data_IF_222024827408
#
_entry.id   IF_222024827408
#
_cell.length_a   1.000
_cell.length_b   1.000
_cell.length_c   1.000
_cell.angle_alpha   90.00
_cell.angle_beta   90.00
_cell.angle_gamma   90.00
#
_symmetry.space_group_name_H-M   'P 1'
#
loop_
_entity.id
_entity.type
_entity.pdbx_description
1 polymer ?
#
# COMPACT_ATOMS: atom_id res chain seq x y z
N UNK A 1 -68.29 -6.46 -12.62
CA UNK A 1 -66.83 -5.41 -12.31
C UNK A 1 -66.07 -6.23 -12.92
N UNK A 2 -66.06 -6.03 -14.02
CA UNK A 2 -64.53 -6.51 -15.36
C UNK A 2 -63.37 -6.20 -14.85
N UNK A 3 -62.77 -7.33 -14.12
CA UNK A 3 -61.16 -7.26 -14.14
C UNK A 3 -60.60 -7.45 -15.42
N UNK A 4 -60.02 -6.23 -15.82
CA UNK A 4 -58.88 -6.21 -17.05
C UNK A 4 -57.75 -7.29 -16.57
N UNK A 5 -57.83 -8.47 -17.35
CA UNK A 5 -56.74 -9.41 -17.75
C UNK A 5 -55.45 -8.14 -17.98
N UNK A 6 -54.84 -8.21 -17.23
CA UNK A 6 -53.18 -7.81 -17.46
C UNK A 6 -52.97 -9.06 -19.38
N UNK A 7 -52.47 -8.09 -19.81
CA UNK A 7 -52.31 -9.07 -21.03
C UNK A 7 -51.17 -9.70 -21.35
N UNK A 8 -51.35 -11.05 -21.80
CA UNK A 8 -49.91 -12.09 -20.75
C UNK A 8 -48.80 -11.38 -21.09
N UNK A 9 -48.14 -10.84 -22.13
CA UNK A 9 -47.45 -10.21 -22.48
C UNK A 9 -46.93 -9.16 -21.81
N UNK A 10 -47.67 -8.17 -21.22
CA UNK A 10 -47.54 -7.10 -20.60
C UNK A 10 -47.06 -7.44 -19.47
N UNK A 11 -47.62 -8.75 -18.31
CA UNK A 11 -46.93 -9.45 -17.40
C UNK A 11 -45.48 -9.56 -17.64
N UNK A 12 -45.08 -10.63 -18.70
CA UNK A 12 -44.23 -10.83 -19.07
C UNK A 12 -42.89 -9.92 -19.32
N UNK A 13 -43.63 -8.73 -19.78
CA UNK A 13 -42.31 -7.83 -20.13
C UNK A 13 -42.25 -6.73 -18.16
N UNK A 14 -43.38 -6.77 -17.82
CA UNK A 14 -43.07 -6.41 -16.30
C UNK A 14 -41.92 -7.53 -15.39
N UNK A 15 -42.23 -8.40 -15.50
CA UNK A 15 -41.34 -9.54 -14.56
C UNK A 15 -39.70 -9.82 -15.19
N UNK A 16 -39.59 -9.25 -16.51
CA UNK A 16 -38.16 -9.50 -17.34
C UNK A 16 -37.35 -8.15 -16.83
N UNK A 17 -38.50 -6.88 -16.66
CA UNK A 17 -38.27 -5.44 -16.75
C UNK A 17 -37.37 -5.75 -14.67
N UNK A 18 -38.65 -6.00 -14.37
CA UNK A 18 -37.89 -6.22 -12.46
C UNK A 18 -36.80 -7.23 -12.42
N UNK A 19 -36.54 -8.33 -12.93
CA UNK A 19 -35.51 -9.35 -12.80
C UNK A 19 -34.20 -9.11 -13.40
N UNK A 20 -34.33 -7.69 -14.53
CA UNK A 20 -33.34 -7.25 -15.34
C UNK A 20 -32.70 -6.08 -13.71
N UNK A 21 -33.73 -4.96 -13.46
CA UNK A 21 -33.41 -4.54 -12.50
C UNK A 21 -32.89 -5.16 -11.03
N UNK A 22 -33.08 -6.49 -10.66
CA UNK A 22 -32.42 -6.54 -9.84
C UNK A 22 -31.38 -7.42 -9.77
N UNK A 23 -31.23 -7.86 -10.72
CA UNK A 23 -30.01 -8.48 -11.66
C UNK A 23 -28.90 -7.38 -11.99
N UNK A 24 -29.44 -6.23 -12.05
CA UNK A 24 -28.90 -4.73 -12.01
C UNK A 24 -27.80 -4.02 -11.15
N UNK A 25 -29.21 -4.15 -9.87
CA UNK A 25 -28.97 -4.30 -8.43
C UNK A 25 -28.07 -4.70 -7.61
N UNK A 26 -28.04 -6.16 -8.02
CA UNK A 26 -27.48 -7.33 -7.17
C UNK A 26 -25.81 -7.62 -7.45
N UNK A 27 -25.96 -7.35 -9.22
CA UNK A 27 -24.14 -7.02 -9.68
C UNK A 27 -24.07 -6.08 -9.60
N UNK A 28 -24.77 -4.70 -10.12
CA UNK A 28 -24.52 -3.56 -9.54
C UNK A 28 -23.57 -2.92 -8.13
N UNK A 29 -24.37 -3.94 -7.01
CA UNK A 29 -23.70 -3.80 -5.53
C UNK A 29 -22.36 -4.83 -5.02
N UNK A 30 -22.63 -5.65 -5.92
CA UNK A 30 -20.74 -6.46 -5.77
C UNK A 30 -20.10 -5.78 -6.33
N UNK A 31 -20.34 -5.38 -7.70
CA UNK A 31 -19.28 -4.61 -8.94
C UNK A 31 -18.59 -3.03 -7.92
N UNK A 32 -19.53 -2.68 -7.34
CA UNK A 32 -19.07 -0.95 -6.91
C UNK A 32 -18.51 -0.65 -5.71
N UNK A 33 -18.49 -2.06 -4.67
CA UNK A 33 -17.45 -1.91 -3.65
C UNK A 33 -16.24 -2.70 -3.85
N UNK A 34 -15.62 -2.04 -4.65
CA UNK A 34 -14.10 -2.49 -4.80
C UNK A 34 -13.40 -1.25 -3.64
N UNK A 35 -13.16 -1.78 -2.47
CA UNK A 35 -12.61 -0.92 -1.59
C UNK A 35 -11.44 0.00 -1.46
N UNK A 36 -11.78 1.23 -2.01
CA UNK A 36 -10.41 1.98 -2.17
C UNK A 36 -9.47 0.79 -1.34
N UNK A 37 -8.02 1.33 -1.47
CA UNK A 37 -7.24 0.75 -0.84
C UNK A 37 -6.45 1.69 0.41
N UNK A 38 -7.66 2.67 0.44
CA UNK A 38 -6.65 3.80 1.41
C UNK A 38 -5.63 3.73 1.52
N UNK A 39 -5.02 4.50 0.16
CA UNK A 39 -3.33 4.28 0.12
C UNK A 39 -3.78 5.99 -0.42
N UNK A 40 -2.91 6.82 -0.15
CA UNK A 40 -2.27 8.20 -0.77
C UNK A 40 -1.48 7.92 -2.26
N UNK A 41 -2.68 8.54 -3.30
CA UNK A 41 -2.13 8.27 -4.69
C UNK A 41 -1.29 9.90 -4.98
N UNK A 42 -0.54 9.68 -6.22
CA UNK A 42 0.73 10.72 -6.46
C UNK A 42 -0.81 11.01 -7.46
N UNK A 43 -0.64 12.37 -7.70
CA UNK A 43 0.72 13.63 -7.39
C UNK A 43 0.25 14.53 -5.80
N UNK A 44 -0.26 13.72 -5.13
CA UNK A 44 -0.50 13.99 -3.63
C UNK A 44 0.60 14.90 -2.70
N UNK A 45 0.51 16.08 -2.52
CA UNK A 45 1.81 16.36 -1.78
C UNK A 45 2.87 15.56 -0.90
N UNK A 46 1.79 15.36 0.13
CA UNK A 46 2.79 14.42 0.88
C UNK A 46 3.41 13.36 0.65
N UNK A 47 3.53 12.96 -0.87
CA UNK A 47 4.28 11.71 -1.66
C UNK A 47 5.98 12.47 -1.54
N UNK A 48 5.79 13.65 -1.69
CA UNK A 48 6.69 14.48 -2.42
C UNK A 48 7.41 15.42 -1.64
N UNK A 49 6.92 15.43 0.58
CA UNK A 49 7.16 15.84 1.11
C UNK A 49 8.46 15.02 1.88
N UNK A 50 9.25 15.40 2.44
CA UNK A 50 10.05 14.54 3.53
C UNK A 50 9.87 14.77 4.96
N UNK A 51 9.32 13.61 5.34
CA UNK A 51 8.81 13.01 6.44
C UNK A 51 9.49 13.45 7.65
N UNK A 52 8.97 14.31 8.80
CA UNK A 52 9.62 14.20 10.32
C UNK A 52 9.65 12.76 10.41
N UNK A 53 11.13 13.13 11.65
CA UNK A 53 11.15 12.33 12.61
C UNK A 53 10.50 11.70 13.64
N UNK A 54 10.06 10.47 13.91
CA UNK A 54 9.67 10.16 14.53
C UNK A 54 9.90 9.55 16.19
N UNK A 55 8.81 9.92 17.20
CA UNK A 55 9.39 9.61 18.44
C UNK A 55 9.14 8.40 18.81
N UNK A 56 10.28 6.93 18.68
CA UNK A 56 9.30 5.52 18.79
C UNK A 56 8.44 5.23 19.73
N UNK A 57 8.66 5.91 20.66
CA UNK A 57 8.25 5.78 22.32
C UNK A 57 6.93 6.50 22.76
N UNK A 58 6.47 7.36 21.11
CA UNK A 58 5.28 8.06 21.60
C UNK A 58 3.45 7.32 21.28
N UNK A 59 2.89 7.67 21.80
CA UNK A 59 1.70 6.82 20.91
C UNK A 59 1.03 7.18 19.54
N UNK A 60 1.56 8.04 19.20
CA UNK A 60 1.26 8.31 17.36
C UNK A 60 1.77 7.61 16.94
N UNK A 61 3.40 6.85 16.89
CA UNK A 61 3.94 6.10 16.29
C UNK A 61 3.40 4.88 16.54
N UNK A 62 3.61 4.42 17.60
CA UNK A 62 2.75 3.52 17.79
C UNK A 62 1.38 3.11 16.82
N UNK A 63 0.05 4.04 17.15
CA UNK A 63 -0.94 4.15 16.02
C UNK A 63 -0.34 4.52 14.87
N UNK A 64 0.11 4.13 14.14
CA UNK A 64 1.24 4.84 12.60
C UNK A 64 1.28 3.82 12.31
N UNK A 65 2.19 3.15 13.79
CA UNK A 65 2.88 1.41 13.03
C UNK A 65 1.61 0.52 12.86
N UNK A 66 0.76 0.32 13.62
CA UNK A 66 -0.34 -0.41 13.48
C UNK A 66 -1.14 -0.13 12.60
N UNK A 67 -1.28 1.33 12.07
CA UNK A 67 -2.32 1.18 10.73
C UNK A 67 -1.36 0.79 9.50
N UNK A 68 -0.18 0.55 9.41
CA UNK A 68 0.49 0.78 8.59
C UNK A 68 0.68 -1.37 8.50
N UNK A 69 1.16 -1.75 9.22
CA UNK A 69 0.78 -3.04 9.23
C UNK A 69 -0.41 -3.55 9.29
N UNK A 70 -1.51 -3.30 10.15
CA UNK A 70 -3.25 -3.91 8.95
C UNK A 70 -3.31 -3.53 8.04
N UNK A 71 -2.49 -2.14 7.09
CA UNK A 71 -2.84 -2.33 5.70
C UNK A 71 -1.79 -2.81 4.98
N UNK A 72 -0.80 -3.29 5.07
CA UNK A 72 0.00 -4.06 4.94
C UNK A 72 -0.27 -5.64 4.68
N UNK A 73 -1.19 -5.87 6.08
CA UNK A 73 -1.69 -7.04 5.86
C UNK A 73 -2.83 -7.82 4.97
N UNK A 74 -3.67 -6.32 4.84
CA UNK A 74 -4.76 -6.36 3.33
C UNK A 74 -3.93 -6.36 2.18
N UNK A 75 -3.21 -5.39 1.62
CA UNK A 75 -2.63 -5.75 0.71
C UNK A 75 -1.76 -7.06 0.46
N UNK A 76 -1.23 -7.73 1.49
CA UNK A 76 -0.27 -8.86 1.10
C UNK A 76 -1.58 -10.24 1.01
N UNK A 77 -2.47 -9.99 1.96
CA UNK A 77 -3.57 -11.07 1.82
C UNK A 77 -4.53 -10.58 0.21
N UNK A 78 -4.56 -9.76 -0.35
CA UNK A 78 -5.00 -9.67 -1.56
C UNK A 78 -4.57 -9.62 -2.46
N UNK A 79 -3.03 -9.51 -2.56
CA UNK A 79 -2.10 -9.75 -3.79
C UNK A 79 -1.16 -10.65 -3.26
N UNK A 80 -0.93 -11.64 -2.24
CA UNK A 80 -0.20 -12.50 -2.09
C UNK A 80 1.72 -12.31 -2.64
N UNK A 81 1.75 -11.06 -2.56
CA UNK A 81 3.08 -11.00 -2.84
C UNK A 81 4.18 -11.49 -1.81
N UNK A 82 5.69 -11.46 -2.75
CA UNK A 82 6.30 -12.35 -2.12
C UNK A 82 7.87 -11.30 -1.35
N UNK A 83 7.53 -9.88 -1.26
CA UNK A 83 8.02 -8.80 -0.80
C UNK A 83 7.42 -7.74 -0.64
N UNK A 84 7.02 -7.03 0.44
CA UNK A 84 5.90 -5.74 0.88
C UNK A 84 6.54 -5.30 1.48
N UNK A 85 6.57 -3.80 1.73
CA UNK A 85 6.74 -2.31 1.99
C UNK A 85 5.53 -1.66 2.13
N UNK A 86 5.80 -0.52 3.01
CA UNK A 86 4.76 0.31 3.32
C UNK A 86 5.40 1.27 4.19
N UNK A 87 5.49 2.91 3.68
CA UNK A 87 5.63 4.19 4.44
C UNK A 87 4.47 5.09 4.93
N UNK A 88 4.45 5.76 6.03
CA UNK A 88 3.49 6.38 6.93
C UNK A 88 2.95 7.38 5.81
N UNK A 89 3.61 8.04 4.97
CA UNK A 89 3.02 8.99 3.95
C UNK A 89 1.85 8.25 3.09
N UNK A 90 2.38 7.08 3.07
CA UNK A 90 1.83 6.40 1.98
C UNK A 90 -0.05 6.78 2.30
N UNK A 91 -0.19 6.48 3.77
CA UNK A 91 -1.21 6.00 4.41
C UNK A 91 -1.62 7.35 5.19
N UNK A 92 -1.00 8.68 4.57
CA UNK A 92 -1.53 10.14 5.16
C UNK A 92 -0.98 10.76 6.45
N UNK A 93 0.60 10.11 6.86
CA UNK A 93 1.04 10.17 8.29
C UNK A 93 2.40 10.87 7.32
N UNK A 94 2.88 12.32 7.71
CA UNK A 94 4.18 12.69 7.44
C UNK A 94 5.46 12.40 8.30
N UNK A 95 5.61 10.92 8.59
CA UNK A 95 6.47 10.21 9.85
C UNK A 95 7.33 9.08 9.54
N UNK A 96 8.24 9.30 9.90
CA UNK A 96 9.44 8.11 9.69
C UNK A 96 9.16 7.12 10.13
N UNK A 97 8.28 6.41 9.50
CA UNK A 97 7.53 5.10 9.90
C UNK A 97 7.48 4.27 8.65
N UNK A 98 7.93 3.05 8.76
CA UNK A 98 7.52 1.88 8.08
C UNK A 98 7.81 0.50 8.60
N UNK A 99 6.89 -0.28 7.48
CA UNK A 99 6.76 -1.54 7.68
C UNK A 99 7.30 -2.43 6.55
N UNK A 100 7.75 -3.18 6.85
CA UNK A 100 8.39 -4.36 5.46
C UNK A 100 7.80 -5.86 5.86
N UNK A 101 7.39 -6.67 5.27
CA UNK A 101 6.88 -8.13 5.76
C UNK A 101 8.23 -9.11 5.38
N UNK A 102 8.02 -9.48 6.75
CA UNK A 102 9.17 -10.82 7.21
C UNK A 102 8.34 -11.85 6.34
N UNK A 103 7.41 -12.33 6.82
CA UNK A 103 6.30 -13.66 6.38
C UNK A 103 4.95 -13.07 6.21
N UNK A 104 3.60 -13.77 6.15
CA UNK A 104 2.50 -13.68 5.81
C UNK A 104 1.98 -13.77 7.57
N UNK A 105 1.61 -12.40 7.58
CA UNK A 105 1.11 -11.89 9.00
C UNK A 105 2.02 -11.58 10.11
N UNK A 106 3.57 -11.60 9.37
CA UNK A 106 4.66 -10.56 9.96
C UNK A 106 4.94 -9.92 9.58
N UNK A 107 4.98 -8.55 10.32
CA UNK A 107 5.10 -7.05 9.81
C UNK A 107 6.47 -6.67 10.46
N UNK A 108 7.64 -6.35 9.88
CA UNK A 108 8.71 -5.76 10.76
C UNK A 108 8.37 -4.18 10.48
N UNK A 109 8.36 -3.36 11.86
CA UNK A 109 8.31 -1.96 12.04
C UNK A 109 9.74 -1.23 12.24
N UNK A 110 9.82 -0.48 11.68
CA UNK A 110 10.96 0.41 11.32
C UNK A 110 11.12 2.23 11.62
N UNK A 111 11.48 2.32 12.40
CA UNK A 111 10.99 3.97 12.77
C UNK A 111 12.23 4.62 13.06
N UNK A 112 12.56 5.73 12.16
CA UNK A 112 13.65 6.57 12.04
C UNK A 112 14.42 6.12 10.93
N UNK A 113 14.43 4.71 10.05
CA UNK A 113 15.58 3.92 9.02
C UNK A 113 16.17 4.69 8.54
N UNK A 114 17.86 4.39 8.32
CA UNK A 114 19.02 4.96 7.56
C UNK A 114 19.68 4.13 6.87
N UNK A 115 19.63 4.46 5.75
CA UNK A 115 20.91 3.03 4.83
C UNK A 115 22.20 4.04 5.08
N UNK A 116 22.86 3.04 5.75
CA UNK A 116 24.36 3.38 6.54
C UNK A 116 25.48 2.83 5.21
N UNK A 117 25.02 1.96 4.23
CA UNK A 117 25.67 1.51 3.43
C UNK A 117 25.21 0.31 1.78
N UNK A 118 25.89 0.91 1.24
CA UNK A 118 24.88 0.12 -0.40
C UNK A 118 25.92 -0.43 -0.78
N UNK A 119 25.34 -1.80 -1.38
CA UNK A 119 26.33 -2.40 -2.81
C UNK A 119 25.75 -2.88 -2.99
N UNK A 120 26.65 -3.44 -4.66
CA UNK A 120 25.98 -4.32 -5.82
C UNK A 120 24.77 -3.74 -6.63
N UNK A 121 24.99 -2.01 -6.62
CA UNK A 121 24.12 -1.55 -7.49
C UNK A 121 23.76 -2.53 -9.31
N UNK A 122 22.18 -2.61 -8.76
CA UNK A 122 22.26 -3.17 -10.24
C UNK A 122 20.42 -3.05 -10.71
N UNK A 123 19.91 -2.69 -12.22
CA UNK A 123 18.74 -2.52 -12.47
C UNK A 123 17.81 -3.08 -11.75
N UNK A 124 16.80 -2.99 -11.29
CA UNK A 124 15.90 -3.81 -10.91
C UNK A 124 14.52 -3.28 -11.24
N UNK A 125 13.22 -3.61 -11.11
CA UNK A 125 11.86 -3.79 -11.39
C UNK A 125 11.58 -3.21 -9.97
N UNK A 126 10.61 -1.93 -10.17
CA UNK A 126 9.99 -1.52 -9.23
C UNK A 126 8.57 -0.79 -9.58
N UNK A 127 7.44 -2.02 -8.54
CA UNK A 127 6.13 -1.10 -8.47
C UNK A 127 6.07 -0.11 -6.79
N UNK A 128 4.74 0.79 -7.25
CA UNK A 128 4.95 1.50 -5.89
C UNK A 128 3.19 1.57 -5.52
N UNK A 129 2.31 0.88 -5.02
CA UNK A 129 1.06 1.18 -4.27
C UNK A 129 0.49 2.55 -4.53
N UNK A 130 1.43 3.68 -4.63
CA UNK A 130 0.75 4.97 -4.71
C UNK A 130 1.36 5.68 -6.29
N UNK A 131 2.01 4.64 -7.00
CA UNK A 131 1.86 5.25 -8.54
C UNK A 131 1.84 3.98 -9.36
N UNK A 132 0.73 4.17 -10.38
CA UNK A 132 0.84 3.38 -11.33
C UNK A 132 2.01 3.61 -12.23
N UNK A 133 2.22 1.76 -12.73
CA UNK A 133 2.89 1.22 -13.53
C UNK A 133 4.28 0.16 -13.26
N UNK A 134 5.28 0.13 -14.22
CA UNK A 134 6.54 -0.62 -13.81
C UNK A 134 7.60 0.66 -13.79
N UNK A 135 8.35 0.27 -13.10
CA UNK A 135 9.35 1.00 -12.69
C UNK A 135 10.98 0.38 -13.45
N UNK A 136 12.01 0.54 -14.02
CA UNK A 136 13.31 -0.06 -14.19
C UNK A 136 14.24 0.89 -13.48
N UNK A 137 14.70 1.04 -12.36
CA UNK A 137 15.55 2.00 -11.67
C UNK A 137 16.87 1.07 -10.50
N UNK A 138 18.06 2.10 -10.84
CA UNK A 138 18.83 1.00 -10.29
C UNK A 138 19.22 1.14 -8.60
N UNK A 139 18.95 0.34 -8.02
CA UNK A 139 19.26 -0.50 -6.60
C UNK A 139 19.93 -1.21 -6.07
N UNK A 140 20.74 -0.96 -4.78
CA UNK A 140 21.36 -1.50 -4.49
C UNK A 140 20.97 -3.28 -4.15
N UNK A 141 21.62 -3.97 -4.01
CA UNK A 141 21.13 -5.71 -3.80
C UNK A 141 21.67 -6.03 -2.58
N UNK A 142 22.42 -5.18 -1.99
CA UNK A 142 22.67 -5.21 -0.33
C UNK A 142 22.52 -3.47 0.36
N UNK A 143 22.20 -3.68 1.41
CA UNK A 143 22.26 -2.70 2.08
C UNK A 143 22.37 -2.73 3.45
N UNK A 144 22.81 -2.10 3.86
CA UNK A 144 22.94 -1.81 6.08
C UNK A 144 22.63 -0.97 6.52
N UNK A 145 21.33 -1.14 7.13
CA UNK A 145 20.63 -0.56 7.72
C UNK A 145 20.41 0.09 9.44
N UNK A 146 20.13 1.29 9.75
CA UNK A 146 20.01 1.29 11.32
C UNK A 146 18.57 1.65 11.45
N UNK A 147 17.80 1.51 12.02
CA UNK A 147 16.93 1.80 12.44
C UNK A 147 16.53 1.79 14.09
N UNK A 148 14.59 2.39 14.70
CA UNK A 148 15.00 1.97 15.82
C UNK A 148 13.43 1.35 16.05
N UNK A 149 12.95 0.25 17.04
CA UNK A 149 12.42 -0.02 17.37
C UNK A 149 10.73 0.61 17.95
N UNK A 150 9.72 0.10 18.46
CA UNK A 150 8.79 0.96 19.28
C UNK A 150 8.79 1.02 20.64
N UNK A 151 10.34 -0.07 21.19
CA UNK A 151 10.54 0.51 22.20
C UNK A 151 11.90 1.38 22.13
N UNK A 152 12.59 1.65 20.95
CA UNK A 152 13.13 2.68 20.77
C UNK A 152 14.72 2.76 21.01
N UNK A 153 14.75 0.93 21.28
CA UNK A 153 15.95 0.08 21.05
C UNK A 153 16.56 0.53 19.51
N UNK A 154 17.92 0.70 19.45
CA UNK A 154 18.59 0.80 18.02
C UNK A 154 19.26 -0.89 17.66
N UNK A 155 18.92 -0.52 16.64
CA UNK A 155 19.08 -2.24 16.02
C UNK A 155 20.01 -1.77 14.01
N UNK A 156 21.04 -2.33 14.00
CA UNK A 156 21.62 -2.34 12.43
C UNK A 156 21.82 -3.18 11.99
N UNK A 157 21.13 -4.08 10.41
CA UNK A 157 20.71 -5.06 10.25
C UNK A 157 21.29 -5.20 8.66
N UNK A 158 21.01 -6.22 8.08
CA UNK A 158 21.66 -6.33 6.39
C UNK A 158 20.53 -6.70 5.86
N UNK A 159 20.22 -6.11 4.51
CA UNK A 159 19.00 -6.80 3.86
C UNK A 159 19.45 -6.88 2.25
N UNK A 160 19.22 -7.80 1.78
CA UNK A 160 19.71 -8.80 0.61
C UNK A 160 18.43 -8.83 -0.63
N UNK A 161 18.90 -8.48 -1.75
CA UNK A 161 17.81 -8.90 -2.64
C UNK A 161 16.44 -7.86 -3.43
N UNK A 162 15.87 -8.70 -3.46
CA UNK A 162 14.39 -7.97 -3.32
C UNK A 162 13.93 -7.01 -1.91
N UNK A 163 14.37 -7.68 -0.60
CA UNK A 163 14.31 -6.95 0.61
C UNK A 163 14.98 -6.16 0.84
N UNK A 164 16.08 -5.67 -0.10
CA UNK A 164 17.09 -4.48 0.07
C UNK A 164 16.15 -3.35 -1.29
N UNK A 165 16.43 -4.13 -2.14
CA UNK A 165 15.47 -3.08 -2.98
C UNK A 165 13.85 -2.08 -2.18
N UNK A 166 13.15 -2.93 -1.63
CA UNK A 166 11.62 -2.80 -1.15
C UNK A 166 12.05 -1.97 -0.12
N UNK A 167 13.14 -2.24 0.96
CA UNK A 167 13.73 -1.12 1.57
C UNK A 167 13.90 0.04 1.48
N UNK A 168 15.00 -0.28 0.21
CA UNK A 168 15.04 1.66 -0.12
C UNK A 168 14.32 2.06 -0.45
N UNK A 169 13.26 1.24 -1.11
CA UNK A 169 11.94 2.05 -1.57
C UNK A 169 11.11 2.77 -1.06
N UNK A 170 10.69 2.23 0.33
CA UNK A 170 10.12 2.52 1.60
C UNK A 170 10.91 3.51 2.10
N UNK A 171 12.48 4.01 2.41
CA UNK A 171 12.98 4.86 2.59
C UNK A 171 12.70 6.23 1.75
N UNK A 172 12.41 5.87 0.85
CA UNK A 172 12.54 7.25 -0.86
C UNK A 172 11.20 7.64 -0.44
N UNK A 173 10.64 6.80 0.40
CA UNK A 173 9.16 7.37 0.45
C UNK A 173 8.76 8.32 1.75
N UNK A 174 9.73 8.40 2.43
CA UNK A 174 9.85 9.12 3.66
C UNK A 174 10.61 10.17 3.55
N UNK A 175 11.83 9.95 2.29
CA UNK A 175 12.22 11.29 1.96
C UNK A 175 11.42 12.44 0.76
N UNK A 176 10.18 11.92 0.53
CA UNK A 176 9.49 12.59 -0.47
C UNK A 176 9.99 12.14 -1.68
N UNK A 177 10.51 10.90 -2.19
CA UNK A 177 11.41 10.67 -3.12
C UNK A 177 10.30 9.98 -4.09
N UNK A 178 9.97 9.40 -5.29
CA UNK A 178 8.99 8.34 -5.36
C UNK A 178 10.34 7.56 -7.01
N UNK A 179 9.51 6.79 -7.39
CA UNK A 179 10.45 5.90 -7.74
C UNK A 179 10.50 6.41 -9.76
N UNK A 180 9.20 7.30 -9.54
CA UNK A 180 9.19 7.99 -11.39
C UNK A 180 10.04 9.41 -10.94
N UNK A 181 10.89 9.91 -9.90
CA UNK A 181 11.97 10.79 -9.65
C UNK A 181 13.24 10.40 -10.41
N UNK A 182 13.80 8.92 -10.71
CA UNK A 182 14.87 8.48 -11.10
C UNK A 182 15.08 8.73 -12.69
N UNK A 183 14.03 9.45 -13.22
CA UNK A 183 13.93 9.24 -14.58
C UNK A 183 14.17 10.63 -15.30
N UNK A 184 14.07 11.66 -14.18
CA UNK A 184 14.03 13.64 -14.81
C UNK A 184 15.54 13.54 -14.34
#
# INVERSE_FOLDING_TARGET
MRFKTLNMTLTIAILLAAVVLIIASVLGWKFFKQRRLDIVQHPHPLLHTASEPADPRSEETRHIAGQLAQKAHRLDHRFNVFSLGLAAPQIGYGKRVIVLKRSYGDYQVMINPEIRDRKWILPSISTCFSLKGLHILPRAMWVKVRYQDLDGNEHEEVRRGGRATILQQEIDHLNGILVSDYWL
#
